data_IF_301271193386
#
_entry.id   IF_301271193386
#
_cell.length_a   1.000
_cell.length_b   1.000
_cell.length_c   1.000
_cell.angle_alpha   90.00
_cell.angle_beta   90.00
_cell.angle_gamma   90.00
#
_symmetry.space_group_name_H-M   'P 1'
#
loop_
_entity.id
_entity.type
_entity.pdbx_description
1 polymer ?
#
# COMPACT_ATOMS: atom_id res chain seq x y z
N UNK A 1 14.93 10.80 35.92
CA UNK A 1 14.83 11.05 34.62
C UNK A 1 13.25 12.07 34.55
N UNK A 2 13.11 12.85 33.94
CA UNK A 2 12.26 13.20 33.52
C UNK A 2 12.13 12.98 31.63
N UNK A 3 11.29 12.61 31.21
CA UNK A 3 11.01 12.57 29.94
C UNK A 3 11.02 14.11 29.29
N UNK A 4 11.42 14.00 28.23
CA UNK A 4 11.02 15.89 27.36
C UNK A 4 10.31 16.19 26.91
N UNK A 5 9.02 15.04 26.75
CA UNK A 5 8.44 15.14 25.76
C UNK A 5 7.13 15.38 26.57
N UNK A 6 5.84 16.43 26.23
CA UNK A 6 5.23 16.64 26.84
C UNK A 6 3.88 15.55 27.00
N UNK A 7 2.80 15.66 27.96
CA UNK A 7 1.99 14.39 28.11
C UNK A 7 0.62 15.30 27.22
N UNK A 8 0.61 16.20 26.96
CA UNK A 8 -0.50 16.69 25.71
C UNK A 8 0.05 15.92 24.35
N UNK A 9 1.68 15.92 23.82
CA UNK A 9 1.25 15.12 22.60
C UNK A 9 1.88 13.54 22.62
N UNK A 10 2.13 13.00 23.77
CA UNK A 10 1.66 11.65 24.50
C UNK A 10 0.36 11.25 24.19
N UNK A 11 -0.80 12.06 25.20
CA UNK A 11 -2.22 11.78 24.77
C UNK A 11 -3.01 11.89 23.28
N UNK A 12 -2.66 12.43 22.19
CA UNK A 12 -2.82 12.87 20.83
C UNK A 12 -2.25 11.72 20.40
N UNK A 13 -1.05 11.01 20.41
CA UNK A 13 -1.04 9.73 19.98
C UNK A 13 -1.19 8.46 20.07
N UNK A 14 -1.55 8.32 21.97
CA UNK A 14 -2.69 7.42 22.24
C UNK A 14 -3.87 7.09 22.26
N UNK A 15 -4.42 8.31 21.87
CA UNK A 15 -5.89 8.98 21.40
C UNK A 15 -6.23 8.33 19.74
N UNK A 16 -5.28 8.44 18.95
CA UNK A 16 -4.67 8.37 17.26
C UNK A 16 -5.27 9.77 16.95
N UNK A 17 -5.11 11.00 17.73
CA UNK A 17 -5.13 12.18 17.28
C UNK A 17 -3.45 12.76 16.59
N UNK A 18 -2.58 12.56 16.36
CA UNK A 18 -1.63 13.13 16.08
C UNK A 18 -1.17 12.87 14.39
N UNK A 19 -0.87 14.34 14.23
CA UNK A 19 -0.55 14.12 12.83
C UNK A 19 0.52 13.72 12.28
N UNK A 20 1.64 13.95 12.66
CA UNK A 20 2.81 13.70 12.75
C UNK A 20 3.91 13.20 14.33
N UNK A 21 3.36 11.18 14.08
CA UNK A 21 4.16 10.98 14.89
C UNK A 21 5.32 10.73 15.06
N UNK A 22 6.52 11.30 14.14
CA UNK A 22 7.69 11.22 13.92
C UNK A 22 8.80 12.01 14.90
N UNK A 23 7.98 13.12 15.42
CA UNK A 23 7.77 14.30 16.20
C UNK A 23 8.75 13.64 17.67
N UNK A 24 7.78 12.09 18.14
CA UNK A 24 7.54 11.70 19.28
C UNK A 24 8.44 10.42 19.53
N UNK A 25 8.24 9.32 18.30
CA UNK A 25 8.27 8.32 17.89
C UNK A 25 9.42 8.22 17.36
N UNK A 26 10.59 7.05 17.45
CA UNK A 26 11.99 6.78 16.78
C UNK A 26 12.87 7.34 17.57
N UNK A 27 14.46 7.79 16.95
CA UNK A 27 14.98 8.26 17.45
C UNK A 27 15.17 9.58 17.65
N UNK A 28 15.28 10.82 18.66
CA UNK A 28 15.60 11.74 18.69
C UNK A 28 16.72 12.35 19.43
N UNK A 29 17.84 13.30 19.09
CA UNK A 29 18.61 13.72 19.80
C UNK A 29 18.43 14.26 20.75
N UNK A 30 18.73 14.47 21.96
CA UNK A 30 18.68 14.82 23.69
C UNK A 30 19.39 15.14 24.80
N UNK A 31 19.82 15.87 25.39
CA UNK A 31 20.86 16.61 26.51
C UNK A 31 20.49 15.47 27.83
N UNK A 32 20.89 14.36 27.97
CA UNK A 32 20.88 13.64 29.18
C UNK A 32 22.02 13.78 30.41
N UNK A 33 22.19 14.80 31.66
CA UNK A 33 22.89 15.02 32.31
C UNK A 33 24.21 15.68 31.55
N UNK A 34 23.66 17.12 31.12
CA UNK A 34 25.04 17.56 30.26
C UNK A 34 25.42 17.01 29.09
N UNK A 35 25.36 15.74 28.45
CA UNK A 35 25.69 15.08 27.47
C UNK A 35 24.64 14.60 26.08
N UNK A 36 25.52 15.11 25.22
CA UNK A 36 24.62 14.03 24.10
C UNK A 36 24.07 12.43 24.05
N UNK A 37 23.10 12.59 23.77
CA UNK A 37 21.96 10.95 23.88
C UNK A 37 21.21 10.85 22.74
N UNK A 38 20.58 10.29 22.85
CA UNK A 38 19.33 9.47 22.01
C UNK A 38 18.37 9.23 22.48
N UNK A 39 17.21 10.03 22.39
CA UNK A 39 16.00 9.17 23.04
C UNK A 39 15.25 8.50 21.94
N UNK A 40 15.03 6.85 22.44
CA UNK A 40 14.67 6.21 20.89
C UNK A 40 12.98 6.01 21.95
N UNK A 41 12.21 6.17 21.21
CA UNK A 41 10.42 6.07 22.46
C UNK A 41 9.49 5.17 20.58
N UNK A 42 9.20 4.62 21.50
CA UNK A 42 8.39 3.45 20.75
C UNK A 42 6.91 3.09 21.50
N UNK A 43 6.06 3.36 20.49
CA UNK A 43 4.25 2.98 21.12
C UNK A 43 4.37 1.31 21.10
N UNK A 44 3.70 0.90 21.93
CA UNK A 44 3.68 -0.75 21.95
C UNK A 44 2.79 -0.82 22.45
N UNK A 45 1.54 -1.14 22.08
CA UNK A 45 0.39 -0.76 23.21
C UNK A 45 0.09 -2.17 24.35
N UNK A 46 0.75 -3.07 23.62
CA UNK A 46 0.25 -5.23 23.89
C UNK A 46 1.52 -5.20 24.58
N UNK A 47 2.72 -4.51 24.78
CA UNK A 47 4.02 -5.05 25.44
C UNK A 47 3.91 -4.62 26.65
N UNK A 48 4.78 -5.61 27.27
CA UNK A 48 5.04 -5.86 28.78
C UNK A 48 5.77 -5.31 28.96
N UNK A 49 6.67 -5.12 28.42
CA UNK A 49 8.37 -4.44 28.32
C UNK A 49 9.21 -4.41 26.94
N UNK A 50 9.88 -3.59 26.98
CA UNK A 50 10.69 -3.48 25.32
C UNK A 50 11.97 -2.84 25.70
N UNK A 51 13.15 -2.89 24.77
CA UNK A 51 14.26 -2.65 24.68
C UNK A 51 15.16 -2.23 23.59
N UNK A 52 15.83 -1.34 23.22
CA UNK A 52 16.90 -0.95 22.22
C UNK A 52 17.68 -2.14 22.15
N UNK A 53 17.96 -2.55 21.12
CA UNK A 53 18.81 -3.91 20.83
C UNK A 53 19.77 -3.31 19.75
N UNK A 54 20.60 -3.80 19.45
CA UNK A 54 21.81 -3.81 18.19
C UNK A 54 21.45 -5.14 17.60
N UNK A 55 21.33 -5.09 16.31
CA UNK A 55 21.60 -5.98 14.93
C UNK A 55 22.52 -6.95 15.45
N UNK A 56 22.46 -8.59 15.48
CA UNK A 56 23.07 -9.72 15.53
C UNK A 56 24.01 -9.43 16.70
N UNK A 57 24.25 -8.36 17.96
CA UNK A 57 25.11 -8.63 18.75
C UNK A 57 24.86 -7.98 20.01
N UNK A 58 24.50 -8.66 21.02
CA UNK A 58 24.26 -8.75 22.62
C UNK A 58 24.47 -7.72 23.74
N UNK A 59 25.62 -6.95 23.22
CA UNK A 59 26.63 -5.49 23.39
C UNK A 59 25.24 -4.82 23.96
N UNK A 60 24.78 -3.96 23.09
CA UNK A 60 23.22 -3.20 23.47
C UNK A 60 22.35 -3.47 23.52
N UNK A 61 21.66 -3.82 24.96
CA UNK A 61 20.25 -4.37 25.61
C UNK A 61 19.66 -3.54 27.06
N UNK A 62 19.37 -2.17 25.53
CA UNK A 62 18.81 -0.86 26.93
C UNK A 62 17.45 -1.43 27.19
N UNK A 63 16.81 -1.76 28.67
CA UNK A 63 15.55 -1.63 28.88
C UNK A 63 15.41 0.36 28.58
N UNK A 64 13.93 0.31 27.52
CA UNK A 64 12.82 0.91 28.04
C UNK A 64 12.20 0.97 29.42
N UNK A 65 11.64 2.22 29.50
CA UNK A 65 10.94 2.57 30.57
C UNK A 65 9.56 3.04 30.21
N UNK A 66 8.68 2.84 30.78
CA UNK A 66 7.35 2.76 30.34
C UNK A 66 7.12 4.53 31.11
N UNK A 67 6.68 5.09 29.62
CA UNK A 67 6.52 6.74 30.19
C UNK A 67 4.83 6.87 30.35
N UNK A 68 4.05 6.20 29.82
CA UNK A 68 2.89 6.43 29.86
C UNK A 68 2.11 4.82 29.80
N UNK A 69 0.97 4.84 30.39
CA UNK A 69 0.19 3.55 30.83
C UNK A 69 0.11 2.79 29.46
N UNK A 70 -0.50 3.17 28.30
CA UNK A 70 -0.91 2.66 27.21
C UNK A 70 0.15 2.42 26.42
N UNK A 71 1.09 1.92 26.92
CA UNK A 71 2.27 1.01 25.56
C UNK A 71 3.27 2.48 25.40
N UNK A 72 3.72 3.41 26.08
CA UNK A 72 4.67 4.57 25.14
C UNK A 72 5.94 4.25 26.39
N UNK A 73 7.17 4.01 25.37
CA UNK A 73 8.19 3.32 26.09
C UNK A 73 9.11 4.35 25.98
N UNK A 74 10.00 4.58 26.71
CA UNK A 74 11.61 5.64 26.10
C UNK A 74 12.33 4.74 26.75
N UNK A 75 13.61 4.64 25.78
CA UNK A 75 15.20 4.73 26.51
C UNK A 75 15.98 5.99 26.03
N UNK A 76 16.53 6.30 27.22
CA UNK A 76 17.96 6.69 26.63
C UNK A 76 19.69 6.03 26.47
N UNK A 77 19.59 6.14 25.27
CA UNK A 77 20.96 5.63 24.93
C UNK A 77 22.14 7.15 24.38
N UNK A 78 23.23 6.53 25.45
CA UNK A 78 24.46 7.59 25.20
C UNK A 78 25.16 7.59 23.84
N UNK A 79 25.42 8.74 23.45
CA UNK A 79 26.35 8.66 22.23
C UNK A 79 27.02 7.51 21.74
N UNK A 80 27.89 7.12 23.01
CA UNK A 80 29.09 6.17 22.81
C UNK A 80 28.41 4.84 22.34
N UNK A 81 27.33 4.75 22.83
CA UNK A 81 26.64 3.25 22.19
C UNK A 81 25.84 3.47 21.18
N UNK A 82 25.56 4.27 20.10
CA UNK A 82 25.22 4.86 19.55
C UNK A 82 25.47 5.11 17.74
N UNK A 83 27.39 4.84 18.05
CA UNK A 83 28.02 5.48 17.27
C UNK A 83 27.66 4.67 15.73
N UNK A 84 26.37 5.44 14.76
CA UNK A 84 26.61 5.03 13.68
C UNK A 84 25.33 3.68 13.28
N UNK A 85 25.16 2.99 14.48
CA UNK A 85 24.54 1.47 14.31
C UNK A 85 23.35 1.88 14.44
N UNK A 86 22.62 0.74 13.93
CA UNK A 86 21.04 0.79 13.53
C UNK A 86 20.98 -0.14 14.52
N UNK A 87 19.63 0.20 15.19
CA UNK A 87 18.88 -0.30 16.50
C UNK A 87 17.67 -1.26 16.19
N UNK A 88 17.10 -1.93 16.73
CA UNK A 88 15.53 -2.63 16.53
C UNK A 88 15.05 -2.61 18.06
N UNK A 89 14.23 -2.70 17.98
CA UNK A 89 13.48 -3.08 19.25
C UNK A 89 12.95 -4.50 19.61
N UNK A 90 13.71 -4.42 20.78
CA UNK A 90 13.26 -6.20 21.36
C UNK A 90 12.30 -5.98 22.06
N UNK A 91 10.42 -6.82 22.11
CA UNK A 91 9.21 -6.66 22.65
C UNK A 91 9.07 -8.06 23.42
N UNK A 92 8.72 -7.79 24.75
CA UNK A 92 7.67 -8.81 25.45
C UNK A 92 6.75 -8.59 25.36
N UNK A 93 5.80 -9.51 25.10
CA UNK A 93 4.62 -10.02 25.68
C UNK A 93 3.83 -10.43 26.79
N UNK A 94 2.97 -10.02 26.77
CA UNK A 94 2.28 -10.66 28.55
C UNK A 94 2.38 -11.87 28.61
N UNK A 95 2.60 -13.07 27.86
CA UNK A 95 3.22 -14.07 27.94
C UNK A 95 4.67 -14.72 27.89
N UNK A 96 5.10 -13.37 27.75
CA UNK A 96 6.97 -13.77 27.74
C UNK A 96 7.47 -14.38 26.35
N UNK A 97 6.76 -14.56 25.16
CA UNK A 97 7.01 -14.71 24.07
C UNK A 97 7.94 -13.03 23.63
N UNK A 98 9.04 -13.23 23.17
CA UNK A 98 10.04 -11.82 22.65
C UNK A 98 9.88 -11.78 21.45
N UNK A 99 10.23 -10.91 20.56
CA UNK A 99 10.17 -10.83 19.01
C UNK A 99 10.94 -9.01 19.24
N UNK A 100 11.85 -9.59 17.85
CA UNK A 100 12.77 -8.08 17.71
C UNK A 100 11.60 -7.49 16.35
N UNK A 101 12.35 -6.29 15.86
CA UNK A 101 11.66 -5.67 15.24
C UNK A 101 12.48 -4.34 14.52
N UNK A 102 12.23 -3.77 13.74
CA UNK A 102 13.32 -2.78 12.94
C UNK A 102 11.42 -1.42 13.76
N UNK A 103 12.41 -0.52 13.83
CA UNK A 103 11.34 0.86 14.13
C UNK A 103 10.89 1.21 12.98
N UNK A 104 9.57 1.29 12.56
CA UNK A 104 9.28 1.81 11.46
C UNK A 104 9.30 3.81 11.53
N UNK A 105 9.22 4.41 12.55
CA UNK A 105 9.76 5.42 12.73
C UNK A 105 11.14 5.89 13.18
N UNK A 106 12.30 5.00 12.89
CA UNK A 106 13.72 5.04 12.24
C UNK A 106 13.78 5.47 11.00
N UNK A 107 13.31 5.61 10.24
CA UNK A 107 13.46 5.29 8.85
C UNK A 107 13.22 7.14 8.10
N UNK A 108 13.63 7.09 7.26
CA UNK A 108 13.26 9.04 6.58
C UNK A 108 11.60 8.50 5.45
N UNK A 109 11.42 9.76 5.15
CA UNK A 109 10.35 9.92 4.12
C UNK A 109 10.93 9.52 3.17
N UNK A 110 10.40 9.00 2.27
CA UNK A 110 10.77 8.62 0.89
C UNK A 110 10.27 9.40 -0.31
N UNK A 111 8.89 10.23 -0.38
CA UNK A 111 8.25 11.28 -0.89
C UNK A 111 9.16 12.54 -1.04
N UNK A 112 10.07 12.83 -1.70
CA UNK A 112 10.86 14.22 -2.13
C UNK A 112 10.25 15.32 -2.47
N UNK A 113 10.74 16.24 -2.57
CA UNK A 113 10.79 18.33 -2.62
C UNK A 113 9.64 17.93 -3.68
N UNK A 114 10.34 17.33 -4.58
CA UNK A 114 10.22 17.53 -6.36
C UNK A 114 9.12 16.61 -6.40
N UNK A 115 8.88 15.61 -5.71
CA UNK A 115 7.42 14.73 -5.38
C UNK A 115 6.28 15.72 -5.54
N UNK A 116 6.52 16.07 -4.20
CA UNK A 116 5.17 17.15 -3.33
C UNK A 116 5.16 18.31 -4.41
N UNK A 117 6.26 18.90 -5.00
CA UNK A 117 5.73 19.73 -6.01
C UNK A 117 5.05 19.55 -6.91
N UNK A 118 5.14 18.31 -7.14
CA UNK A 118 4.41 17.66 -8.84
C UNK A 118 3.14 17.70 -8.43
N UNK A 119 2.85 16.78 -7.30
CA UNK A 119 1.63 16.37 -6.59
C UNK A 119 0.70 17.53 -6.31
N UNK A 120 1.28 19.06 -5.96
CA UNK A 120 0.96 19.94 -5.56
C UNK A 120 0.00 20.79 -6.65
N UNK A 121 0.70 20.58 -7.90
CA UNK A 121 0.40 20.78 -9.38
C UNK A 121 -0.39 20.28 -9.98
N UNK A 122 -0.40 19.42 -9.40
CA UNK A 122 -1.68 17.86 -10.36
C UNK A 122 -0.66 17.89 -11.73
N UNK A 123 0.30 17.70 -11.69
CA UNK A 123 1.68 17.10 -12.77
C UNK A 123 2.42 16.32 -13.06
N UNK A 124 2.22 15.60 -12.06
CA UNK A 124 2.97 14.27 -11.26
C UNK A 124 2.11 13.10 -12.29
N UNK A 125 2.44 13.16 -12.95
CA UNK A 125 1.79 11.77 -14.19
C UNK A 125 2.25 10.31 -13.81
N UNK A 126 3.22 10.06 -13.11
CA UNK A 126 3.84 8.74 -12.65
C UNK A 126 3.13 9.02 -10.76
N UNK A 127 2.71 9.45 -10.43
CA UNK A 127 2.25 9.68 -9.04
C UNK A 127 1.95 8.62 -8.43
N UNK A 128 1.39 6.93 -9.46
CA UNK A 128 0.89 5.89 -8.75
C UNK A 128 2.56 4.88 -8.59
N UNK A 129 3.80 5.66 -8.59
CA UNK A 129 4.90 4.92 -7.87
C UNK A 129 5.24 5.52 -7.37
N UNK A 130 4.80 6.43 -6.58
CA UNK A 130 5.43 7.26 -5.47
C UNK A 130 3.85 6.73 -4.03
N UNK A 131 2.47 7.01 -4.72
CA UNK A 131 1.70 7.05 -3.93
C UNK A 131 1.09 5.56 -4.38
N UNK A 132 0.61 4.91 -3.23
CA UNK A 132 -0.19 3.66 -3.30
C UNK A 132 1.01 2.83 -1.97
N UNK A 133 1.01 1.48 -2.03
CA UNK A 133 1.66 0.53 -1.13
C UNK A 133 3.06 0.11 -2.44
N UNK A 134 4.28 0.51 -1.92
CA UNK A 134 5.69 0.20 -2.92
C UNK A 134 6.61 -0.87 -1.87
N UNK A 135 6.88 -2.05 -2.35
CA UNK A 135 7.97 -2.55 -1.75
C UNK A 135 9.50 -2.16 -2.47
N UNK A 136 9.99 -1.47 -0.91
CA UNK A 136 11.23 -0.74 -0.70
C UNK A 136 11.92 -1.19 0.34
N UNK A 137 13.43 -1.37 -0.18
CA UNK A 137 14.48 -1.36 0.34
C UNK A 137 15.37 0.00 0.87
N UNK A 138 14.71 -0.05 2.02
CA UNK A 138 15.78 1.44 2.90
C UNK A 138 16.97 1.09 3.65
N UNK A 139 18.08 1.34 2.90
CA UNK A 139 18.96 1.12 4.17
C UNK A 139 19.62 -0.36 4.16
N UNK A 140 18.99 -1.05 3.08
CA UNK A 140 19.49 -2.64 3.07
C UNK A 140 18.25 -3.21 4.15
N UNK A 141 17.31 -2.27 4.83
CA UNK A 141 15.68 -3.18 5.36
C UNK A 141 14.56 -3.12 4.01
N UNK A 142 14.21 -4.20 3.94
CA UNK A 142 13.07 -4.43 2.90
C UNK A 142 11.75 -4.41 3.87
N UNK A 143 11.37 -3.83 3.07
CA UNK A 143 9.68 -3.19 3.82
C UNK A 143 8.79 -2.80 2.60
N UNK A 144 8.11 -2.37 3.10
CA UNK A 144 6.53 -1.52 2.48
C UNK A 144 6.44 -0.22 2.71
N UNK A 145 6.17 1.21 1.72
CA UNK A 145 6.01 2.43 1.98
C UNK A 145 4.80 2.20 1.57
N UNK A 146 4.08 3.10 2.68
CA UNK A 146 2.52 3.30 2.06
C UNK A 146 2.55 4.92 1.77
N UNK A 147 1.88 5.65 0.84
CA UNK A 147 1.66 6.71 0.79
C UNK A 147 0.39 6.78 0.27
N UNK A 148 -0.36 7.92 1.09
CA UNK A 148 -1.91 8.25 0.52
C UNK A 148 -2.25 9.96 0.84
N UNK A 149 -3.38 10.11 0.10
CA UNK A 149 -3.75 11.74 0.14
C UNK A 149 -4.83 11.56 0.69
N UNK A 150 -4.86 12.22 2.24
CA UNK A 150 -5.88 12.83 3.09
C UNK A 150 -5.63 14.03 3.92
N UNK A 151 -5.59 15.15 3.20
CA UNK A 151 -5.37 16.44 3.65
C UNK A 151 -5.68 16.62 4.93
N UNK A 152 -7.24 16.70 4.92
CA UNK A 152 -8.14 17.16 5.96
C UNK A 152 -8.09 15.86 7.39
N UNK A 153 -7.39 15.01 7.01
CA UNK A 153 -7.68 13.99 7.97
C UNK A 153 -7.03 14.12 8.93
N UNK A 154 -7.52 14.20 10.48
CA UNK A 154 -6.59 14.12 11.87
C UNK A 154 -5.74 12.95 12.03
N UNK A 155 -6.09 12.04 11.40
CA UNK A 155 -5.03 11.05 11.72
C UNK A 155 -5.32 9.88 10.19
N UNK A 156 -4.18 9.04 9.80
CA UNK A 156 -3.76 8.06 9.21
C UNK A 156 -3.50 7.28 9.90
N UNK A 157 -3.37 5.67 9.64
CA UNK A 157 -2.40 4.03 10.09
C UNK A 157 -2.74 3.41 9.18
N UNK A 158 -1.86 2.39 8.51
CA UNK A 158 -1.95 1.40 8.15
C UNK A 158 -2.23 0.43 8.89
N UNK A 159 -3.17 -0.06 8.54
CA UNK A 159 -3.78 -1.40 9.36
C UNK A 159 -4.17 -2.82 8.49
N UNK A 160 -3.53 -3.86 9.10
CA UNK A 160 -4.07 -4.95 8.37
C UNK A 160 -3.47 -6.69 9.15
N UNK A 161 -3.21 -7.53 8.48
CA UNK A 161 -3.04 -8.61 9.13
C UNK A 161 -1.83 -8.43 10.15
N UNK A 162 -0.91 -7.63 9.34
CA UNK A 162 0.33 -7.88 10.59
C UNK A 162 0.51 -6.88 11.87
N UNK A 163 -0.75 -6.56 12.04
CA UNK A 163 -0.95 -5.27 13.03
C UNK A 163 -2.12 -5.81 13.69
N UNK A 164 -3.10 -6.74 12.92
CA UNK A 164 -4.10 -7.10 13.89
C UNK A 164 -5.16 -6.07 13.62
N UNK A 165 -5.12 -5.22 12.48
CA UNK A 165 -6.15 -4.31 12.57
C UNK A 165 -5.91 -3.28 13.40
N UNK A 166 -5.30 -2.97 14.50
CA UNK A 166 -4.91 -1.95 15.13
C UNK A 166 -4.09 -1.17 14.84
N UNK A 167 -5.07 0.37 14.20
CA UNK A 167 -4.62 1.41 14.03
C UNK A 167 -3.61 2.39 14.72
N UNK A 168 -3.91 2.13 16.09
CA UNK A 168 -2.87 2.69 17.15
C UNK A 168 -1.39 2.22 16.79
N UNK A 169 -0.97 1.18 16.20
CA UNK A 169 -0.01 0.40 15.82
C UNK A 169 1.13 0.85 14.66
N UNK A 170 0.39 1.62 13.76
CA UNK A 170 1.47 2.23 12.48
C UNK A 170 0.92 3.39 12.36
N UNK A 171 0.41 4.60 13.11
CA UNK A 171 0.23 5.61 12.40
C UNK A 171 0.88 6.54 11.80
N UNK A 172 0.88 7.24 10.41
CA UNK A 172 1.39 7.57 9.09
C UNK A 172 1.83 9.03 9.88
N UNK A 173 2.53 9.49 9.14
CA UNK A 173 3.47 10.88 9.44
C UNK A 173 2.41 12.39 8.07
N UNK A 174 1.46 12.73 8.38
CA UNK A 174 0.87 13.98 7.14
C UNK A 174 2.62 15.14 7.14
N UNK A 175 2.27 15.37 5.92
CA UNK A 175 3.71 15.94 4.86
C UNK A 175 2.61 17.45 4.65
N UNK A 176 3.13 18.25 5.92
CA UNK A 176 2.41 20.11 5.28
C UNK A 176 3.06 20.79 4.38
N UNK A 177 2.58 21.37 3.58
CA UNK A 177 0.88 21.95 3.67
C UNK A 177 0.32 20.69 2.65
N UNK A 178 1.03 19.89 2.29
CA UNK A 178 0.37 19.19 1.07
C UNK A 178 -1.14 17.96 1.40
N UNK A 179 -0.91 17.49 2.49
CA UNK A 179 -1.51 16.67 3.15
C UNK A 179 -1.25 15.04 2.62
N UNK A 180 -0.41 15.05 2.45
CA UNK A 180 0.00 13.76 2.07
C UNK A 180 0.55 12.89 3.51
N UNK A 181 0.14 11.40 4.00
CA UNK A 181 0.24 10.91 4.92
C UNK A 181 1.22 9.88 4.60
N UNK A 182 2.33 9.17 5.24
CA UNK A 182 3.59 8.83 4.88
C UNK A 182 3.94 7.44 5.88
N UNK A 183 4.25 6.57 5.75
CA UNK A 183 4.71 5.63 6.44
C UNK A 183 5.67 4.39 5.64
N UNK A 184 6.99 4.13 6.03
CA UNK A 184 7.84 2.60 5.86
C UNK A 184 7.40 2.03 7.06
N UNK A 185 6.88 0.45 6.66
CA UNK A 185 6.93 -0.36 7.45
C UNK A 185 7.62 -1.60 6.98
N UNK A 186 8.89 -1.54 7.60
CA UNK A 186 10.20 -2.69 7.47
C UNK A 186 9.36 -3.93 8.14
N UNK A 187 10.04 -4.80 7.13
CA UNK A 187 9.89 -6.09 7.41
C UNK A 187 8.20 -7.18 6.59
N UNK A 188 7.51 -5.62 5.79
CA UNK A 188 6.37 -5.89 5.32
C UNK A 188 6.81 -6.72 3.70
N UNK A 189 6.09 -7.32 3.49
CA UNK A 189 6.35 -7.82 1.91
C UNK A 189 5.06 -8.32 1.29
N UNK A 190 5.45 -8.86 -0.61
CA UNK A 190 4.32 -9.09 -1.27
C UNK A 190 2.80 -10.08 -0.65
N UNK A 191 1.63 -9.57 -0.84
CA UNK A 191 0.73 -10.09 -0.45
C UNK A 191 -0.05 -9.68 1.08
N UNK A 192 0.76 -8.80 1.43
CA UNK A 192 0.59 -8.21 2.93
C UNK A 192 -1.03 -7.51 2.39
N UNK A 193 -1.99 -7.83 3.01
CA UNK A 193 -3.84 -6.97 3.46
C UNK A 193 -3.37 -5.86 3.90
N UNK A 194 -4.09 -4.85 3.29
CA UNK A 194 -3.74 -3.70 3.89
C UNK A 194 -4.97 -2.62 4.32
N UNK A 195 -5.28 -1.80 4.48
CA UNK A 195 -6.46 -0.48 4.46
C UNK A 195 -5.77 1.08 5.27
N UNK A 196 -6.03 1.65 4.91
CA UNK A 196 -5.89 2.73 5.29
C UNK A 196 -7.29 2.84 6.56
N UNK A 197 -6.78 3.39 7.74
CA UNK A 197 -7.88 3.91 9.17
C UNK A 197 -7.53 4.91 9.17
N UNK A 198 -8.79 5.74 7.96
CA UNK A 198 -8.41 7.43 8.12
C UNK A 198 -9.51 7.87 9.14
N UNK A 199 -9.18 8.47 10.29
CA UNK A 199 -9.83 9.56 11.02
C UNK A 199 -10.19 10.88 11.25
N UNK A 200 -11.18 11.67 11.09
CA UNK A 200 -11.34 12.91 11.04
C UNK A 200 -12.42 13.39 11.85
N UNK A 201 -12.08 14.59 12.82
CA UNK A 201 -12.64 14.34 14.03
C UNK A 201 -13.34 13.45 14.27
N UNK A 202 -14.31 13.26 14.76
CA UNK A 202 -14.75 11.64 16.04
C UNK A 202 -15.04 10.30 14.87
N UNK A 203 -15.04 10.49 13.52
CA UNK A 203 -15.16 9.29 12.75
C UNK A 203 -13.98 8.81 12.56
N UNK A 204 -14.39 7.49 11.88
CA UNK A 204 -13.25 6.82 12.00
C UNK A 204 -13.15 5.61 10.96
N UNK A 205 -12.38 5.81 10.04
CA UNK A 205 -13.53 5.25 8.64
C UNK A 205 -12.08 4.02 8.10
N UNK A 206 -12.19 2.82 7.76
CA UNK A 206 -11.10 1.95 7.07
C UNK A 206 -11.24 2.14 5.54
N UNK A 207 -10.49 2.72 4.86
CA UNK A 207 -10.67 2.68 3.58
C UNK A 207 -9.78 1.92 3.05
N UNK A 208 -9.66 1.22 1.48
CA UNK A 208 -8.66 0.87 0.18
C UNK A 208 -7.77 1.82 -0.26
N UNK A 209 -6.99 1.77 -0.20
CA UNK A 209 -6.10 2.19 -0.87
C UNK A 209 -6.28 2.65 -2.65
N UNK A 210 -6.75 3.92 -2.45
CA UNK A 210 -7.55 4.86 -4.08
C UNK A 210 -6.37 4.62 -4.92
N UNK A 211 -5.02 4.26 -4.97
CA UNK A 211 -3.54 3.47 -5.80
C UNK A 211 -3.01 2.07 -5.41
N UNK A 212 -4.12 1.81 -4.73
CA UNK A 212 -3.56 0.18 -4.35
C UNK A 212 -3.63 -0.93 -6.00
N UNK A 213 -2.94 -1.21 -6.45
CA UNK A 213 -2.63 -2.27 -7.38
C UNK A 213 -3.05 -3.42 -7.21
N UNK A 214 -3.65 -3.78 -6.10
CA UNK A 214 -4.55 -5.28 -6.24
C UNK A 214 -5.64 -5.12 -4.57
N UNK A 215 -6.67 -5.76 -4.78
CA UNK A 215 -7.42 -6.29 -3.94
C UNK A 215 -8.25 -7.69 -3.52
N UNK A 216 -8.29 -7.82 -2.46
CA UNK A 216 -9.19 -8.86 -2.41
C UNK A 216 -10.37 -9.35 -3.13
N UNK A 217 -10.93 -10.41 -3.64
CA UNK A 217 -12.01 -10.72 -4.09
C UNK A 217 -13.04 -9.98 -3.54
N UNK A 218 -13.73 -9.70 -4.05
CA UNK A 218 -15.53 -8.93 -3.82
C UNK A 218 -15.97 -9.95 -2.64
N UNK A 219 -16.77 -10.14 -1.60
CA UNK A 219 -17.39 -8.83 -0.95
C UNK A 219 -16.66 -8.39 -0.20
N UNK A 220 -14.88 -8.87 0.16
CA UNK A 220 -13.78 -8.21 0.87
C UNK A 220 -13.41 -7.22 0.16
N UNK A 221 -12.43 -6.59 1.02
CA UNK A 221 -12.53 -5.17 0.61
C UNK A 221 -10.55 -4.58 0.86
N UNK A 222 -10.03 -5.49 1.66
CA UNK A 222 -8.68 -4.99 1.86
C UNK A 222 -7.94 -4.60 0.22
N UNK A 223 -7.16 -3.85 -0.37
CA UNK A 223 -5.97 -3.06 -0.69
C UNK A 223 -4.71 -5.09 -0.22
N UNK A 224 -3.77 -5.11 -1.00
CA UNK A 224 -2.83 -6.15 -1.10
C UNK A 224 -1.97 -5.80 -1.66
N UNK A 225 -0.35 -5.75 -1.02
CA UNK A 225 0.74 -5.40 -1.75
C UNK A 225 1.07 -6.67 -2.96
N UNK A 226 1.74 -5.62 -4.34
CA UNK A 226 1.83 -6.55 -5.09
C UNK A 226 3.18 -6.18 -6.31
N UNK A 227 3.73 -6.89 -6.23
CA UNK A 227 5.09 -6.48 -7.28
C UNK A 227 4.95 -6.86 -8.71
N UNK A 228 4.57 -5.59 -9.38
CA UNK A 228 4.41 -5.30 -11.35
C UNK A 228 5.28 -5.47 -11.93
N UNK A 229 6.46 -6.03 -11.20
CA UNK A 229 8.01 -6.09 -12.16
C UNK A 229 7.99 -7.76 -12.26
N UNK A 230 7.17 -8.68 -11.75
CA UNK A 230 7.47 -10.26 -12.24
C UNK A 230 6.89 -10.56 -13.12
N UNK A 231 6.42 -10.11 -14.01
CA UNK A 231 5.57 -10.45 -15.54
C UNK A 231 7.21 -10.12 -17.10
N UNK A 232 7.00 -10.60 -17.80
CA UNK A 232 8.72 -10.59 -18.38
C UNK A 232 6.94 -11.01 -19.55
N UNK A 233 7.37 -9.36 -20.37
CA UNK A 233 6.55 -9.14 -21.68
C UNK A 233 7.20 -9.50 -23.06
N UNK A 234 6.61 -10.27 -24.26
CA UNK A 234 6.66 -10.92 -25.41
C UNK A 234 6.38 -10.26 -26.16
N UNK A 235 5.79 -9.00 -26.12
CA UNK A 235 4.86 -8.00 -27.22
C UNK A 235 6.09 -6.75 -27.72
N UNK A 236 6.93 -6.77 -28.10
CA UNK A 236 7.91 -6.05 -28.46
C UNK A 236 7.46 -5.39 -29.78
N UNK A 237 7.60 -6.40 -30.44
CA UNK A 237 6.89 -5.99 -32.05
C UNK A 237 5.94 -5.81 -31.79
N UNK A 238 4.98 -5.97 -31.08
CA UNK A 238 3.60 -5.41 -31.29
C UNK A 238 3.38 -4.20 -31.34
N UNK A 239 4.41 -3.43 -30.28
CA UNK A 239 4.34 -2.31 -29.21
C UNK A 239 5.45 -1.56 -30.69
N UNK A 240 5.95 -1.43 -31.11
CA UNK A 240 6.80 -1.29 -32.16
C UNK A 240 5.82 -0.77 -33.67
N UNK A 241 5.31 -1.89 -33.93
CA UNK A 241 4.12 -1.68 -35.04
C UNK A 241 3.52 -0.48 -34.54
N UNK A 242 2.83 -0.81 -33.27
CA UNK A 242 1.27 -0.53 -32.68
C UNK A 242 1.60 1.43 -32.49
N UNK A 243 2.88 1.89 -32.12
CA UNK A 243 3.42 3.21 -32.40
C UNK A 243 3.46 3.79 -33.83
N UNK A 244 3.72 3.03 -35.09
CA UNK A 244 3.48 3.32 -36.40
C UNK A 244 2.52 3.18 -37.31
N UNK A 245 1.44 2.90 -36.67
CA UNK A 245 0.13 2.40 -36.94
C UNK A 245 -0.81 3.44 -37.28
N UNK A 246 -1.47 3.66 -38.49
CA UNK A 246 -2.37 4.76 -38.97
C UNK A 246 -3.96 3.82 -38.48
N UNK A 247 -4.58 4.26 -37.25
CA UNK A 247 -5.16 3.11 -37.20
C UNK A 247 -6.84 3.48 -37.85
N UNK A 248 -6.98 5.38 -38.30
CA UNK A 248 -8.28 5.34 -38.99
C UNK A 248 -8.33 4.66 -40.47
N UNK A 249 -7.12 3.89 -40.87
CA UNK A 249 -6.94 3.62 -42.12
C UNK A 249 -6.56 2.05 -42.23
N UNK A 250 -6.69 1.48 -41.02
CA UNK A 250 -6.54 0.59 -40.60
C UNK A 250 -7.82 -0.95 -40.42
N UNK A 251 -7.83 -1.92 -40.72
CA UNK A 251 -9.07 -2.36 -40.45
C UNK A 251 -9.26 -2.80 -39.06
N UNK A 252 -10.45 -2.32 -38.11
CA UNK A 252 -10.65 -2.34 -37.02
C UNK A 252 -12.13 -3.01 -36.54
N UNK A 253 -11.84 -4.41 -36.65
CA UNK A 253 -12.93 -5.20 -36.03
C UNK A 253 -12.86 -5.60 -34.65
N UNK A 254 -13.92 -4.99 -34.20
CA UNK A 254 -13.91 -5.04 -32.27
C UNK A 254 -15.30 -6.38 -31.89
N UNK A 255 -14.10 -7.39 -30.74
CA UNK A 255 -15.24 -8.13 -30.35
C UNK A 255 -15.22 -7.49 -28.86
N UNK A 256 -16.85 -7.28 -28.80
CA UNK A 256 -16.75 -6.77 -27.01
C UNK A 256 -17.14 -7.45 -25.98
N UNK A 257 -16.00 -7.81 -25.09
CA UNK A 257 -16.58 -8.58 -23.80
C UNK A 257 -16.85 -8.19 -22.51
N UNK A 258 -17.55 -8.70 -22.12
CA UNK A 258 -17.56 -8.99 -20.38
C UNK A 258 -17.04 -10.39 -20.21
N UNK A 259 -15.78 -10.31 -19.25
CA UNK A 259 -14.97 -11.36 -19.14
C UNK A 259 -15.72 -12.55 -18.02
N UNK A 260 -16.68 -11.63 -17.30
CA UNK A 260 -17.37 -12.08 -15.87
C UNK A 260 -18.92 -12.98 -16.30
N UNK A 261 -18.51 -12.74 -17.66
CA UNK A 261 -20.17 -13.83 -18.14
C UNK A 261 -19.62 -14.16 -19.88
N UNK A 262 -18.49 -13.97 -20.45
CA UNK A 262 -18.55 -14.37 -21.57
C UNK A 262 -18.77 -16.08 -22.06
N UNK A 263 -17.90 -16.59 -20.68
CA UNK A 263 -17.64 -18.51 -20.62
C UNK A 263 -17.70 -18.34 -19.11
N UNK A 264 -18.35 -20.10 -18.90
CA UNK A 264 -18.41 -20.23 -16.96
C UNK A 264 -17.58 -21.30 -17.51
N UNK A 265 -16.63 -21.38 -15.95
CA UNK A 265 -15.78 -22.94 -16.25
C UNK A 265 -17.45 -24.11 -15.39
N UNK A 266 -17.90 -24.83 -16.04
CA UNK A 266 -18.69 -25.60 -15.80
C UNK A 266 -19.87 -24.80 -15.19
N UNK A 267 -20.89 -25.47 -14.46
CA UNK A 267 -21.99 -24.85 -14.03
C UNK A 267 -22.29 -24.44 -12.37
N UNK A 268 -21.22 -24.21 -11.71
CA UNK A 268 -20.89 -23.81 -11.06
C UNK A 268 -20.54 -21.81 -10.90
N UNK A 269 -22.51 -20.84 -11.02
CA UNK A 269 -22.62 -19.82 -10.95
C UNK A 269 -21.58 -18.77 -10.00
N UNK A 270 -20.73 -19.56 -8.48
CA UNK A 270 -19.86 -18.91 -8.12
C UNK A 270 -18.67 -18.59 -8.92
N UNK A 271 -18.03 -19.82 -10.06
CA UNK A 271 -17.22 -19.60 -10.47
C UNK A 271 -16.78 -18.74 -12.03
N UNK A 272 -15.67 -18.28 -12.55
CA UNK A 272 -15.40 -17.07 -13.58
C UNK A 272 -14.19 -17.72 -13.73
N UNK A 273 -13.54 -18.08 -15.56
CA UNK A 273 -12.37 -18.31 -15.86
C UNK A 273 -11.54 -17.12 -15.37
N UNK A 274 -10.33 -17.67 -15.08
CA UNK A 274 -8.89 -17.18 -14.61
C UNK A 274 -8.83 -16.17 -16.20
N UNK A 275 -7.63 -14.95 -15.89
CA UNK A 275 -7.13 -14.28 -17.07
C UNK A 275 -6.17 -15.17 -18.25
N UNK A 276 -5.93 -16.29 -17.19
CA UNK A 276 -5.35 -17.27 -18.42
C UNK A 276 -5.77 -17.95 -18.94
N UNK A 277 -7.18 -18.61 -18.57
CA UNK A 277 -7.99 -19.33 -19.45
C UNK A 277 -8.37 -18.44 -20.04
N UNK A 278 -9.00 -17.37 -20.03
CA UNK A 278 -9.46 -16.45 -20.86
C UNK A 278 -8.68 -15.87 -21.90
N UNK A 279 -7.70 -15.67 -21.77
CA UNK A 279 -6.22 -15.12 -23.17
C UNK A 279 -6.06 -16.49 -24.21
N UNK A 280 -6.28 -17.72 -23.73
CA UNK A 280 -5.90 -18.86 -25.00
C UNK A 280 -7.46 -18.36 -25.29
N UNK A 281 -8.63 -19.21 -24.72
CA UNK A 281 -9.89 -18.70 -25.23
C UNK A 281 -10.48 -17.76 -26.14
N UNK A 282 -9.69 -16.49 -25.87
CA UNK A 282 -10.55 -15.56 -26.28
C UNK A 282 -8.99 -14.85 -27.90
N UNK A 283 -8.33 -15.52 -27.60
CA UNK A 283 -7.25 -15.77 -28.64
C UNK A 283 -7.74 -16.88 -29.35
N UNK A 284 -8.17 -18.07 -29.47
CA UNK A 284 -7.94 -18.82 -30.64
C UNK A 284 -9.87 -18.64 -31.13
N UNK A 285 -10.88 -17.75 -30.44
CA UNK A 285 -12.21 -17.54 -30.86
C UNK A 285 -11.79 -16.73 -31.65
N UNK A 286 -11.27 -15.12 -31.21
CA UNK A 286 -10.91 -14.30 -32.16
C UNK A 286 -10.10 -14.48 -33.27
N UNK A 287 -8.96 -15.44 -33.64
CA UNK A 287 -8.40 -16.13 -34.66
C UNK A 287 -9.52 -16.40 -35.67
N UNK A 288 -10.21 -17.69 -35.22
CA UNK A 288 -11.33 -18.54 -35.73
C UNK A 288 -12.01 -17.26 -36.54
N UNK A 289 -13.02 -16.03 -35.97
CA UNK A 289 -13.69 -15.32 -36.18
C UNK A 289 -13.30 -14.15 -37.03
N UNK A 290 -11.81 -14.19 -36.92
CA UNK A 290 -10.56 -12.91 -37.56
C UNK A 290 -11.30 -11.40 -36.98
N UNK A 291 -11.46 -11.38 -35.46
CA UNK A 291 -11.41 -10.21 -35.12
C UNK A 291 -9.87 -9.47 -34.81
N UNK A 292 -9.68 -7.98 -34.76
CA UNK A 292 -8.36 -7.42 -34.81
C UNK A 292 -8.33 -6.64 -33.54
N UNK A 293 -8.98 -6.32 -32.44
CA UNK A 293 -9.55 -5.96 -30.94
C UNK A 293 -10.76 -6.91 -30.58
N UNK A 294 -10.09 -6.72 -28.93
CA UNK A 294 -11.22 -7.43 -27.83
C UNK A 294 -11.27 -6.04 -27.53
N UNK A 295 -12.45 -5.68 -27.04
CA UNK A 295 -12.77 -4.62 -26.23
C UNK A 295 -13.19 -5.05 -24.99
N UNK A 296 -13.05 -4.71 -23.91
CA UNK A 296 -13.31 -5.21 -22.56
C UNK A 296 -13.74 -4.12 -22.06
N UNK A 297 -15.23 -4.31 -21.24
CA UNK A 297 -15.79 -3.76 -20.16
C UNK A 297 -15.05 -3.35 -18.80
N UNK A 298 -15.35 -2.46 -18.11
CA UNK A 298 -14.31 -2.00 -17.05
C UNK A 298 -13.76 -3.51 -16.61
N UNK A 299 -12.40 -3.44 -16.41
CA UNK A 299 -11.45 -4.39 -16.15
C UNK A 299 -11.02 -3.92 -14.32
N UNK A 300 -11.35 -2.58 -13.93
CA UNK A 300 -10.94 -1.76 -12.76
C UNK A 300 -11.82 -2.60 -11.53
N UNK A 301 -11.12 -3.03 -10.25
CA UNK A 301 -11.92 -3.37 -9.09
C UNK A 301 -13.35 -2.64 -9.04
N UNK A 302 -14.54 -3.57 -8.83
CA UNK A 302 -15.58 -3.01 -8.36
C UNK A 302 -16.42 -4.18 -7.12
N UNK A 303 -17.06 -3.21 -6.62
CA UNK A 303 -18.24 -4.03 -5.68
C UNK A 303 -19.18 -5.24 -6.23
N UNK A 304 -19.50 -4.59 -6.76
CA UNK A 304 -20.51 -5.46 -7.36
C UNK A 304 -20.70 -5.54 -9.10
N UNK A 305 -20.91 -6.94 -9.37
CA UNK A 305 -20.89 -7.66 -10.48
C UNK A 305 -22.26 -7.28 -11.34
N UNK A 306 -23.34 -6.61 -10.99
CA UNK A 306 -24.39 -5.98 -11.84
C UNK A 306 -24.30 -4.67 -12.87
N UNK A 307 -23.47 -4.17 -11.83
CA UNK A 307 -22.80 -3.13 -12.29
C UNK A 307 -21.75 -3.02 -13.49
N UNK A 308 -21.34 -4.32 -14.17
CA UNK A 308 -20.77 -4.51 -15.26
C UNK A 308 -19.22 -3.86 -15.33
N UNK A 309 -18.76 -3.82 -13.83
CA UNK A 309 -17.83 -3.04 -13.70
C UNK A 309 -17.79 -1.11 -13.92
N UNK A 310 -19.04 -0.59 -14.86
CA UNK A 310 -19.33 0.82 -14.18
C UNK A 310 -18.98 1.42 -12.75
N UNK A 311 -19.04 0.25 -11.76
CA UNK A 311 -19.10 0.90 -10.53
C UNK A 311 -18.04 0.76 -9.63
N UNK A 312 -16.75 1.63 -10.37
CA UNK A 312 -15.65 0.97 -10.24
C UNK A 312 -14.89 1.93 -8.57
N UNK A 313 -14.05 1.31 -7.86
CA UNK A 313 -13.57 1.97 -6.49
C UNK A 313 -12.22 1.60 -6.24
N UNK A 314 -11.39 0.72 -7.17
CA UNK A 314 -10.31 0.11 -7.28
C UNK A 314 -10.22 0.54 -8.70
N UNK A 315 -9.40 2.16 -8.58
CA UNK A 315 -8.77 2.51 -10.61
C UNK A 315 -7.81 1.82 -10.86
N UNK A 316 -7.13 1.59 -9.89
CA UNK A 316 -5.60 1.04 -9.94
C UNK A 316 -5.01 -0.57 -9.88
N UNK A 317 -6.55 -0.74 -9.79
CA UNK A 317 -5.96 -2.66 -9.90
C UNK A 317 -7.20 -3.52 -10.90
N UNK A 318 -6.85 -4.42 -11.40
CA UNK A 318 -7.64 -5.15 -12.00
C UNK A 318 -8.52 -6.35 -11.11
N UNK A 319 -9.69 -6.47 -11.50
CA UNK A 319 -10.58 -6.82 -10.58
C UNK A 319 -9.62 -8.12 -10.31
N UNK A 320 -10.14 -8.40 -8.94
CA UNK A 320 -9.39 -9.90 -8.53
C UNK A 320 -10.11 -11.28 -9.19
N UNK A 321 -11.21 -10.95 -9.22
CA UNK A 321 -12.38 -12.17 -9.77
C UNK A 321 -11.85 -13.02 -10.30
N UNK A 322 -10.67 -12.46 -11.64
CA UNK A 322 -10.18 -13.55 -12.30
C UNK A 322 -8.73 -13.56 -12.25
N UNK A 323 -8.19 -13.51 -11.45
CA UNK A 323 -6.73 -13.62 -10.95
C UNK A 323 -5.82 -12.29 -10.13
N UNK A 324 -4.29 -12.70 -10.69
CA UNK A 324 -3.51 -11.46 -10.06
C UNK A 324 -3.58 -10.44 -11.69
N UNK A 325 -2.77 -9.53 -11.13
CA UNK A 325 -2.38 -8.40 -12.27
C UNK A 325 -1.38 -9.06 -13.27
N UNK A 326 -0.66 -9.52 -12.61
CA UNK A 326 0.18 -10.91 -13.40
C UNK A 326 -0.64 -11.84 -14.64
N UNK A 327 -1.48 -11.90 -13.94
CA UNK A 327 -2.37 -13.36 -14.85
C UNK A 327 -3.50 -11.72 -16.09
N UNK A 328 -3.45 -10.62 -15.79
CA UNK A 328 -4.24 -10.23 -16.57
C UNK A 328 -2.98 -9.54 -17.37
N UNK A 329 -1.94 -9.02 -16.99
CA UNK A 329 -0.66 -8.89 -17.88
C UNK A 329 -0.19 -9.73 -19.07
N UNK A 330 -0.32 -11.28 -18.71
CA UNK A 330 -0.29 -12.34 -19.38
C UNK A 330 -1.30 -12.43 -20.21
N UNK A 331 -2.89 -12.22 -20.26
CA UNK A 331 -3.56 -11.91 -20.71
C UNK A 331 -3.25 -10.95 -22.11
N UNK A 332 -3.17 -10.04 -22.00
CA UNK A 332 -2.75 -8.61 -22.82
C UNK A 332 -1.41 -8.82 -24.21
N UNK A 333 -0.31 -9.56 -23.40
CA UNK A 333 0.77 -10.33 -23.57
C UNK A 333 0.43 -11.00 -24.90
N UNK A 334 -0.76 -12.30 -24.19
CA UNK A 334 -0.69 -13.27 -25.38
C UNK A 334 -1.79 -12.80 -26.30
N UNK A 335 -2.52 -11.88 -26.36
CA UNK A 335 -3.68 -11.52 -26.99
C UNK A 335 -2.78 -9.98 -28.32
N UNK A 336 -1.40 -9.30 -27.58
CA UNK A 336 -0.43 -8.85 -28.55
C UNK A 336 0.55 -9.58 -29.59
N UNK A 337 0.78 -11.10 -28.76
CA UNK A 337 1.44 -12.24 -29.54
C UNK A 337 1.03 -12.86 -31.34
N UNK A 338 -0.68 -12.74 -30.97
CA UNK A 338 -1.54 -13.23 -31.83
C UNK A 338 -1.78 -11.47 -32.81
N UNK A 339 -1.55 -10.50 -32.37
CA UNK A 339 -1.70 -9.37 -33.12
C UNK A 339 -3.12 -9.04 -32.65
N UNK A 340 -3.94 -9.25 -31.61
CA UNK A 340 -4.79 -8.84 -30.94
C UNK A 340 -4.58 -7.01 -30.25
N UNK A 341 -5.18 -6.24 -30.42
CA UNK A 341 -5.36 -5.04 -29.03
C UNK A 341 -6.28 -5.44 -28.59
N UNK A 342 -6.07 -4.53 -27.43
CA UNK A 342 -6.94 -4.53 -26.35
C UNK A 342 -7.37 -3.29 -25.35
N UNK A 343 -8.30 -2.54 -26.07
CA UNK A 343 -8.78 -0.92 -25.67
C UNK A 343 -9.94 -1.46 -24.43
N UNK A 344 -9.50 -0.78 -23.74
CA UNK A 344 -10.35 -0.83 -22.31
C UNK A 344 -11.50 0.08 -22.01
N UNK A 345 -12.56 -0.01 -21.31
CA UNK A 345 -13.80 0.28 -20.77
C UNK A 345 -13.22 1.34 -19.64
N UNK A 346 -12.51 3.06 -19.69
CA UNK A 346 -12.45 3.55 -19.24
C UNK A 346 -13.55 4.20 -17.88
N UNK A 347 -13.88 4.38 -16.76
CA UNK A 347 -14.46 5.31 -16.20
C UNK A 347 -14.85 6.11 -15.67
N UNK A 348 -14.23 7.19 -15.67
CA UNK A 348 -13.74 8.58 -15.19
C UNK A 348 -14.92 9.34 -14.55
N UNK A 349 -15.82 9.13 -14.82
CA UNK A 349 -17.40 9.82 -14.87
C UNK A 349 -17.96 10.22 -13.94
N UNK A 350 -17.58 8.75 -12.74
CA UNK A 350 -18.32 9.06 -11.45
C UNK A 350 -17.59 7.67 -10.81
N UNK A 351 -17.77 7.43 -9.43
CA UNK A 351 -17.52 6.57 -8.49
C UNK A 351 -18.86 6.32 -7.25
N UNK A 352 -19.10 5.00 -7.19
CA UNK A 352 -19.97 5.09 -6.29
C UNK A 352 -19.97 4.80 -4.73
N UNK A 353 -21.31 4.92 -3.97
CA UNK A 353 -21.15 6.06 -2.53
C UNK A 353 -20.33 4.67 -1.61
N UNK A 354 -19.58 3.68 -1.99
CA UNK A 354 -19.66 2.91 -0.91
C UNK A 354 -18.60 2.93 0.54
N UNK A 355 -18.60 2.79 1.07
CA UNK A 355 -17.94 3.27 2.48
C UNK A 355 -16.44 2.68 2.41
N UNK A 356 -15.69 1.90 1.74
CA UNK A 356 -14.45 1.41 1.67
C UNK A 356 -13.91 2.67 0.18
N UNK A 357 -14.53 2.79 -0.44
CA UNK A 357 -13.73 3.43 -1.68
C UNK A 357 -13.60 5.28 -1.36
N UNK A 358 -13.88 5.80 -2.32
CA UNK A 358 -13.49 7.06 -2.40
C UNK A 358 -14.50 8.11 -1.73
N UNK A 359 -16.01 7.92 -1.47
CA UNK A 359 -16.76 8.31 -1.41
C UNK A 359 -16.44 8.88 0.53
N UNK A 360 -17.07 9.97 0.83
CA UNK A 360 -16.39 10.48 2.47
C UNK A 360 -17.68 9.76 3.23
#
# INVERSE_FOLDING_TARGET
>A
MHTTVSLDKISQLVEGRYENPFELLGPHEVTDAGRKALAVRAFLPDSAQAWVVEPGHARMNRPMRRIHPAGVFEAICPASEMNGTRYMLRVAEQGGKKSEMHDPYSFPHLLTDYDFHLLNEGTHWRLYERLGAHLRTIDGVDGVNFAVWAPNATSVSVVGDFNAWDGRRHPMRKHIPSGFWELFVPGLCEGTLYKYRVRHHDHVFDKTDPLGFAAEVPPRTASYVVDLNRHHWHDEEWLARRAKADWIHQPLSIYEVHLGSWRRPGDDPSKWLTYRELAHQLVEYCGEMGYTHIELLPVSEHPFSGSWGYQTVGYYSVTSRYGTPQDFMYFVDLCHQNGIGIPLDWVPGHFPRDGHGLAQ
#
